data_IF_016160097606
#
_entry.id   IF_016160097606
#
_cell.length_a   1.000
_cell.length_b   1.000
_cell.length_c   1.000
_cell.angle_alpha   90.00
_cell.angle_beta   90.00
_cell.angle_gamma   90.00
#
_symmetry.space_group_name_H-M   'P 1'
#
loop_
_entity.id
_entity.type
_entity.pdbx_description
1 polymer ?
#
# COMPACT_ATOMS: atom_id res chain seq x y z
N UNK A 1 20.95 -3.59 6.60
CA UNK A 1 21.80 -5.54 7.17
C UNK A 1 21.42 -6.27 6.29
N UNK A 2 22.07 -6.71 5.26
CA UNK A 2 22.09 -8.14 5.06
C UNK A 2 22.82 -9.48 5.79
N UNK A 3 21.84 -9.75 6.34
CA UNK A 3 22.13 -10.43 7.79
C UNK A 3 22.27 -12.21 6.99
N UNK A 4 23.55 -12.70 7.22
CA UNK A 4 23.89 -13.92 6.13
C UNK A 4 22.68 -15.01 6.81
N UNK A 5 21.55 -15.65 5.58
CA UNK A 5 20.27 -16.25 6.31
C UNK A 5 19.12 -15.83 6.13
N UNK A 6 18.86 -14.19 5.98
CA UNK A 6 17.67 -13.65 5.40
C UNK A 6 17.57 -13.67 4.44
N UNK A 7 17.49 -14.43 3.64
CA UNK A 7 17.04 -14.29 1.78
C UNK A 7 15.63 -13.49 1.66
N UNK A 8 16.20 -12.42 1.13
CA UNK A 8 15.25 -11.69 0.20
C UNK A 8 15.15 -11.42 -1.22
N UNK A 9 14.29 -12.72 -1.43
CA UNK A 9 14.45 -13.15 -2.87
C UNK A 9 13.08 -12.46 -3.74
N UNK A 10 12.18 -11.64 -2.90
CA UNK A 10 11.37 -10.40 -3.22
C UNK A 10 13.08 -9.27 -3.93
N UNK A 11 13.55 -8.86 -3.08
CA UNK A 11 14.60 -7.91 -3.23
C UNK A 11 15.34 -8.15 -4.29
N UNK A 12 16.14 -9.58 -5.04
CA UNK A 12 16.67 -10.24 -6.13
C UNK A 12 15.73 -10.08 -7.23
N UNK A 13 14.60 -10.24 -7.18
CA UNK A 13 13.92 -10.23 -8.30
C UNK A 13 13.09 -9.02 -8.55
N UNK A 14 13.03 -8.20 -7.61
CA UNK A 14 12.52 -6.69 -7.84
C UNK A 14 13.45 -5.42 -7.82
N UNK A 15 14.69 -5.47 -6.65
CA UNK A 15 15.37 -4.84 -6.60
C UNK A 15 16.09 -4.50 -7.93
N UNK A 16 15.95 -4.89 -8.92
CA UNK A 16 16.63 -4.46 -10.08
C UNK A 16 16.07 -2.57 -10.20
N UNK A 17 14.46 -2.85 -10.48
CA UNK A 17 14.25 -1.50 -10.26
C UNK A 17 14.08 -0.22 -9.74
N UNK A 18 14.24 0.79 -10.35
CA UNK A 18 15.09 1.95 -10.12
C UNK A 18 14.03 2.29 -8.86
N UNK A 19 12.97 2.79 -9.23
CA UNK A 19 11.99 3.38 -8.60
C UNK A 19 11.94 2.33 -6.99
N UNK A 20 11.98 1.09 -7.12
CA UNK A 20 11.84 0.43 -5.88
C UNK A 20 12.71 0.34 -5.10
N UNK A 21 14.14 0.52 -5.30
CA UNK A 21 15.50 -0.47 -4.63
C UNK A 21 15.41 0.24 -3.42
N UNK A 22 14.89 1.53 -3.08
CA UNK A 22 14.51 2.10 -1.39
C UNK A 22 15.68 3.27 -1.08
N UNK A 23 15.77 4.08 -0.49
CA UNK A 23 16.95 5.32 -0.39
C UNK A 23 17.25 6.03 -1.41
N UNK A 24 18.01 7.20 -1.48
CA UNK A 24 17.91 8.24 -1.83
C UNK A 24 16.88 8.87 -2.97
N UNK A 25 16.86 8.64 -4.29
CA UNK A 25 15.92 9.43 -5.20
C UNK A 25 15.16 8.69 -5.63
N UNK A 26 14.84 6.92 -4.73
CA UNK A 26 14.08 5.91 -5.32
C UNK A 26 12.64 6.06 -5.33
N UNK A 27 11.42 6.44 -6.26
CA UNK A 27 10.45 6.99 -6.04
C UNK A 27 9.32 6.20 -5.63
N UNK A 28 9.56 5.25 -5.96
CA UNK A 28 8.18 4.26 -5.11
C UNK A 28 8.48 4.42 -3.55
N UNK A 29 9.44 4.25 -2.94
CA UNK A 29 10.18 4.42 -1.77
C UNK A 29 9.81 5.58 -0.91
N UNK A 30 9.85 6.76 -1.71
CA UNK A 30 9.79 7.83 -1.36
C UNK A 30 8.14 8.64 -1.54
N UNK A 31 7.23 7.67 -2.38
CA UNK A 31 6.22 8.00 -2.23
C UNK A 31 5.17 7.14 -1.53
N UNK A 32 5.62 6.06 -1.31
CA UNK A 32 5.03 5.25 -0.03
C UNK A 32 5.38 5.66 1.36
N UNK A 33 6.29 6.12 1.41
CA UNK A 33 6.81 6.85 2.93
C UNK A 33 5.60 8.44 2.99
N UNK A 34 5.98 9.31 2.17
CA UNK A 34 5.26 10.69 2.07
C UNK A 34 3.69 10.00 1.79
N UNK A 35 2.89 8.85 1.29
CA UNK A 35 1.24 8.36 1.46
C UNK A 35 0.72 8.15 3.28
N UNK A 36 1.74 7.67 3.59
CA UNK A 36 1.86 7.08 4.88
C UNK A 36 2.20 8.84 5.94
N UNK A 37 2.86 9.42 5.51
CA UNK A 37 2.74 10.62 6.58
C UNK A 37 1.49 11.92 6.19
N UNK A 38 1.30 11.46 4.84
CA UNK A 38 0.23 12.51 4.45
C UNK A 38 -1.41 11.64 4.86
N UNK A 39 -1.26 10.31 5.58
CA UNK A 39 -2.47 10.12 6.68
C UNK A 39 -3.08 8.68 5.56
N UNK A 40 -2.66 8.55 4.45
CA UNK A 40 -3.49 7.42 3.62
C UNK A 40 -3.51 6.13 4.55
N UNK A 41 -2.57 5.53 5.52
CA UNK A 41 -2.26 4.71 6.52
C UNK A 41 -1.35 4.88 7.46
N UNK A 42 -1.38 4.70 8.33
CA UNK A 42 -0.59 4.52 9.71
C UNK A 42 -0.25 2.95 10.01
N UNK A 43 1.21 2.94 10.22
CA UNK A 43 1.34 1.58 11.37
C UNK A 43 1.82 2.17 12.36
N UNK A 44 0.97 1.54 13.90
CA UNK A 44 1.92 1.80 15.00
C UNK A 44 2.55 0.08 15.85
N UNK A 45 3.50 0.62 16.19
CA UNK A 45 4.30 -0.74 16.79
C UNK A 45 4.71 -0.37 18.06
N UNK A 46 3.98 -1.33 18.83
CA UNK A 46 4.14 -1.02 20.76
C UNK A 46 5.03 -2.36 21.11
N UNK A 47 5.92 -2.01 21.88
CA UNK A 47 6.86 -2.64 22.60
C UNK A 47 6.38 -2.49 24.03
N UNK A 48 6.14 -3.51 24.26
CA UNK A 48 5.45 -3.57 26.19
C UNK A 48 5.91 -4.74 27.03
N UNK A 49 6.48 -4.72 28.18
CA UNK A 49 7.72 -5.55 29.14
C UNK A 49 7.09 -5.23 30.54
N UNK A 50 7.47 -5.72 31.57
CA UNK A 50 7.91 -5.56 32.74
C UNK A 50 8.70 -5.31 33.48
N UNK A 51 9.92 -5.31 32.79
CA UNK A 51 11.43 -5.24 32.97
C UNK A 51 12.01 -3.97 32.79
N UNK A 52 13.60 -4.14 32.67
CA UNK A 52 14.04 -3.25 32.23
C UNK A 52 13.67 -2.70 30.39
N UNK A 53 13.44 -1.36 30.01
CA UNK A 53 12.85 -1.38 28.56
C UNK A 53 14.13 -1.72 27.61
N UNK A 54 15.75 -1.83 28.20
CA UNK A 54 16.51 -2.22 27.38
C UNK A 54 17.04 -3.56 27.69
N UNK A 55 16.57 -4.87 28.82
CA UNK A 55 16.45 -6.29 29.21
C UNK A 55 15.39 -6.18 29.33
N UNK A 56 14.72 -6.70 28.49
CA UNK A 56 13.00 -7.96 28.86
C UNK A 56 12.82 -9.16 28.20
N UNK A 57 13.35 -10.35 29.01
CA UNK A 57 13.10 -11.63 28.64
C UNK A 57 11.38 -12.15 28.03
N UNK A 58 10.97 -10.96 28.80
CA UNK A 58 9.04 -11.72 28.35
C UNK A 58 8.52 -10.70 27.97
N UNK A 59 9.02 -9.54 26.94
CA UNK A 59 8.21 -8.72 26.52
C UNK A 59 7.38 -9.27 25.27
N UNK A 60 6.40 -8.08 24.91
CA UNK A 60 5.58 -8.56 23.68
C UNK A 60 5.99 -6.80 22.95
N UNK A 61 5.43 -7.51 21.68
CA UNK A 61 5.35 -6.42 20.16
C UNK A 61 4.27 -6.73 20.14
N UNK A 62 3.62 -5.28 19.60
CA UNK A 62 2.05 -5.48 19.02
C UNK A 62 2.28 -4.25 17.61
N UNK A 63 1.97 -4.87 16.77
CA UNK A 63 1.67 -4.16 15.65
C UNK A 63 0.54 -3.78 14.37
N UNK A 64 0.03 -2.87 14.22
CA UNK A 64 -1.47 -2.59 14.29
C UNK A 64 -2.02 -1.05 13.01
N UNK A 65 -3.20 -1.13 12.47
CA UNK A 65 -3.57 0.05 12.28
C UNK A 65 -4.13 0.94 13.38
N UNK A 66 -3.59 2.29 13.00
CA UNK A 66 -4.00 3.68 13.69
C UNK A 66 -5.13 4.44 12.84
N UNK A 67 -6.04 4.89 12.99
CA UNK A 67 -6.85 5.73 12.88
C UNK A 67 -6.46 7.24 12.88
N UNK A 68 -4.89 7.35 13.45
CA UNK A 68 -4.72 8.90 13.58
C UNK A 68 -3.53 8.96 12.88
N UNK A 69 -3.54 10.12 11.82
CA UNK A 69 -2.85 10.85 11.09
C UNK A 69 -1.19 11.24 11.85
N UNK A 70 -0.06 10.58 10.93
CA UNK A 70 1.04 10.78 11.48
C UNK A 70 1.23 12.62 11.48
N UNK A 71 1.89 13.39 12.44
CA UNK A 71 1.58 14.78 12.48
C UNK A 71 3.36 14.95 12.28
N UNK A 72 3.37 15.93 11.65
CA UNK A 72 4.58 16.38 11.29
C UNK A 72 5.02 17.86 12.46
N UNK A 73 6.38 17.79 12.65
CA UNK A 73 7.04 18.90 13.56
C UNK A 73 7.03 19.84 12.50
N UNK A 74 7.53 21.33 13.57
CA UNK A 74 7.68 22.76 13.09
C UNK A 74 9.20 22.25 11.03
N UNK A 75 9.57 21.76 11.32
CA UNK A 75 10.75 21.46 10.40
C UNK A 75 10.19 20.19 9.32
N UNK A 76 9.67 19.93 9.71
CA UNK A 76 8.43 18.74 8.59
C UNK A 76 9.07 17.10 8.70
N UNK A 77 9.85 17.30 9.87
CA UNK A 77 10.07 15.89 10.50
C UNK A 77 8.86 15.63 11.34
N UNK A 78 8.74 14.28 11.67
CA UNK A 78 8.02 12.82 12.67
C UNK A 78 7.64 13.44 13.81
N UNK A 79 7.18 14.63 14.24
CA UNK A 79 6.84 14.76 15.72
C UNK A 79 6.62 13.87 16.49
N UNK A 80 7.74 13.79 17.88
CA UNK A 80 7.57 12.55 18.91
C UNK A 80 6.35 12.97 20.02
N UNK A 81 6.05 12.43 20.80
CA UNK A 81 5.05 12.48 22.06
C UNK A 81 3.47 12.71 21.78
N UNK A 82 3.16 12.12 20.30
CA UNK A 82 1.35 12.63 20.27
C UNK A 82 1.15 10.81 19.96
N UNK A 83 -0.07 11.09 21.30
CA UNK A 83 -0.88 10.03 20.82
C UNK A 83 -1.30 9.30 19.76
N UNK A 84 -1.43 7.98 19.47
CA UNK A 84 -1.52 6.71 18.64
C UNK A 84 -2.08 5.93 18.99
N UNK A 85 -3.55 5.34 18.41
CA UNK A 85 -4.49 4.56 18.91
C UNK A 85 -4.30 3.36 18.00
N UNK A 86 -3.94 2.05 18.41
CA UNK A 86 -3.87 0.85 17.91
C UNK A 86 -5.05 0.34 18.15
N UNK A 87 -5.85 -0.10 16.87
CA UNK A 87 -6.67 -1.11 16.56
C UNK A 87 -6.45 -2.53 16.92
N UNK A 88 -7.38 -3.66 17.34
CA UNK A 88 -6.73 -4.69 17.34
C UNK A 88 -8.23 -5.06 16.21
N UNK A 89 -7.40 -4.77 15.17
CA UNK A 89 -8.27 -5.38 13.87
C UNK A 89 -8.01 -6.43 12.69
N UNK A 90 -8.08 -6.81 11.40
CA UNK A 90 -7.38 -7.53 10.85
C UNK A 90 -6.21 -7.24 10.35
N UNK A 91 -5.82 -6.10 10.78
CA UNK A 91 -4.66 -5.83 10.06
C UNK A 91 -3.59 -5.70 11.51
N UNK A 92 -3.60 -6.87 12.86
CA UNK A 92 -3.05 -6.32 13.91
C UNK A 92 -2.43 -7.87 14.30
N UNK A 93 -1.27 -7.81 14.75
CA UNK A 93 -0.36 -8.64 15.52
C UNK A 93 0.04 -8.68 16.35
N UNK A 94 -0.22 -9.57 18.07
CA UNK A 94 0.67 -9.65 18.85
C UNK A 94 1.66 -10.50 18.79
N UNK A 95 3.04 -10.34 19.53
CA UNK A 95 3.78 -11.17 19.05
C UNK A 95 4.95 -11.46 20.74
N UNK A 96 5.28 -12.36 21.17
CA UNK A 96 6.20 -12.81 22.09
C UNK A 96 7.78 -12.16 21.77
N UNK A 97 8.36 -11.51 22.38
CA UNK A 97 9.16 -11.02 22.31
C UNK A 97 10.74 -11.13 23.70
N UNK A 98 11.97 -10.44 23.16
CA UNK A 98 12.86 -10.43 24.16
C UNK A 98 13.57 -9.39 23.54
N UNK A 99 14.18 -8.55 24.60
CA UNK A 99 15.14 -7.28 24.66
C UNK A 99 16.26 -7.21 25.14
N UNK A 100 17.04 -7.52 24.15
CA UNK A 100 18.50 -7.34 24.97
C UNK A 100 19.95 -6.50 24.29
N UNK A 101 19.81 -5.49 24.88
CA UNK A 101 20.65 -4.24 24.95
C UNK A 101 19.62 -3.72 23.73
N UNK A 102 18.89 -3.50 24.02
CA UNK A 102 17.78 -2.22 23.01
C UNK A 102 17.57 -3.14 21.96
N UNK A 103 17.54 -4.27 21.41
CA UNK A 103 17.32 -5.47 20.38
C UNK A 103 16.09 -5.95 20.66
N UNK A 104 15.16 -5.69 20.11
CA UNK A 104 14.02 -6.43 20.27
C UNK A 104 13.50 -7.25 19.27
N UNK A 105 13.91 -8.31 20.10
CA UNK A 105 13.82 -10.12 19.07
C UNK A 105 12.09 -10.78 18.88
N UNK A 106 11.23 -10.63 18.66
CA UNK A 106 10.10 -11.34 18.45
C UNK A 106 10.39 -12.89 18.09
N UNK A 107 9.13 -13.71 18.90
CA UNK A 107 8.86 -15.33 17.73
C UNK A 107 8.92 -14.87 16.45
N UNK A 108 8.49 -16.33 16.17
CA UNK A 108 8.38 -15.77 14.87
C UNK A 108 6.94 -17.01 15.05
N UNK A 109 5.96 -16.25 14.14
CA UNK A 109 4.59 -16.68 13.74
C UNK A 109 4.05 -17.40 12.56
N UNK A 110 3.42 -18.60 12.49
CA UNK A 110 3.12 -18.67 10.98
C UNK A 110 2.25 -17.50 10.36
N UNK A 111 1.62 -16.64 10.97
CA UNK A 111 0.68 -15.22 10.20
C UNK A 111 0.97 -13.98 11.20
N UNK A 112 1.98 -13.11 10.55
CA UNK A 112 2.29 -11.69 10.81
C UNK A 112 1.13 -11.39 10.01
N UNK A 113 0.09 -10.13 10.43
CA UNK A 113 -0.61 -9.54 9.89
C UNK A 113 0.34 -7.82 10.13
N UNK A 114 -0.17 -7.21 9.15
CA UNK A 114 0.16 -5.88 9.43
C UNK A 114 -0.75 -4.82 8.52
N UNK A 115 -0.63 -3.26 8.52
CA UNK A 115 -0.99 -2.76 7.77
C UNK A 115 -0.24 -2.56 6.36
N UNK A 116 -0.87 -2.79 4.96
CA UNK A 116 -0.46 -2.83 3.92
C UNK A 116 0.26 -1.33 3.61
N UNK A 117 1.21 -1.38 2.76
CA UNK A 117 1.82 0.05 2.25
C UNK A 117 0.80 0.11 0.90
N UNK A 118 0.05 1.41 0.65
CA UNK A 118 -1.03 1.81 0.15
C UNK A 118 0.14 2.86 -0.58
N UNK A 119 -0.58 3.13 -2.20
CA UNK A 119 -0.52 4.15 -2.66
C UNK A 119 -1.81 5.11 -2.83
N UNK A 120 -2.88 4.52 -2.73
CA UNK A 120 -4.19 4.89 -2.72
C UNK A 120 -5.26 4.46 -1.62
N UNK A 121 -6.23 4.74 -1.02
CA UNK A 121 -7.17 4.39 0.15
C UNK A 121 -7.58 3.13 -0.26
N UNK A 122 -8.12 3.22 -2.03
CA UNK A 122 -8.78 1.24 -2.20
C UNK A 122 -7.52 0.22 -2.11
N UNK A 123 -6.11 0.80 -2.32
CA UNK A 123 -5.30 -0.12 -2.09
C UNK A 123 -5.06 -0.53 -0.31
N UNK A 124 -5.43 0.64 0.85
CA UNK A 124 -5.65 -0.09 1.74
C UNK A 124 -5.60 -1.37 2.48
N UNK A 125 -5.47 -2.14 2.98
CA UNK A 125 -5.55 -3.62 3.98
C UNK A 125 -4.57 -3.84 4.70
N UNK A 126 -4.77 -5.76 4.75
CA UNK A 126 -3.86 -6.60 5.63
C UNK A 126 -2.88 -6.73 4.26
N UNK A 127 -1.67 -6.97 5.10
CA UNK A 127 -0.33 -7.33 4.76
C UNK A 127 -0.18 -8.80 5.78
N UNK A 128 0.07 -10.25 5.24
CA UNK A 128 0.10 -10.81 6.04
C UNK A 128 1.31 -11.68 5.44
N UNK A 129 1.75 -11.57 6.25
CA UNK A 129 3.77 -12.58 6.05
C UNK A 129 3.35 -13.93 7.15
N UNK A 130 3.70 -15.01 6.24
CA UNK A 130 3.97 -16.79 6.81
C UNK A 130 4.97 -16.48 7.00
N UNK A 131 5.44 -17.29 8.25
CA UNK A 131 6.41 -17.04 9.06
C UNK A 131 7.66 -15.83 9.74
N UNK A 132 6.34 -15.12 9.64
CA UNK A 132 6.17 -13.67 10.43
C UNK A 132 7.06 -13.53 11.27
N UNK A 133 8.14 -12.54 11.70
CA UNK A 133 9.17 -12.53 12.49
C UNK A 133 9.37 -10.62 12.60
N UNK A 134 9.78 -10.17 13.29
CA UNK A 134 10.29 -8.17 13.74
C UNK A 134 11.26 -8.65 14.38
N UNK A 135 12.22 -7.76 13.65
CA UNK A 135 13.29 -7.19 15.24
C UNK A 135 13.65 -5.58 14.88
N UNK A 136 13.99 -5.27 16.11
CA UNK A 136 13.76 -4.10 16.10
C UNK A 136 15.55 -3.54 17.01
N UNK A 137 15.91 -2.36 16.21
CA UNK A 137 16.77 -1.94 17.42
C UNK A 137 16.41 -0.49 18.38
N UNK A 138 16.13 -0.53 19.61
CA UNK A 138 15.90 0.69 19.98
C UNK A 138 16.91 1.50 19.91
N UNK A 139 16.85 2.40 20.53
CA UNK A 139 17.93 3.64 20.44
C UNK A 139 17.97 4.09 22.16
N UNK A 140 19.07 4.19 22.88
CA UNK A 140 19.15 4.85 24.18
C UNK A 140 18.50 5.42 24.39
N UNK A 141 17.90 6.57 24.14
CA UNK A 141 17.15 7.54 24.54
C UNK A 141 15.74 7.16 23.95
N UNK A 142 15.62 6.22 23.76
CA UNK A 142 13.93 5.50 23.53
C UNK A 142 13.24 6.34 22.31
N UNK A 143 13.81 6.92 21.71
CA UNK A 143 13.08 8.75 20.95
C UNK A 143 13.19 7.92 19.50
N UNK A 144 13.77 6.99 19.37
CA UNK A 144 13.59 6.42 17.60
C UNK A 144 14.36 5.23 17.50
N UNK A 145 13.92 4.06 17.19
CA UNK A 145 14.19 2.76 16.75
C UNK A 145 14.44 2.67 15.26
N UNK A 146 14.90 1.88 14.60
CA UNK A 146 15.26 1.03 13.58
C UNK A 146 14.40 -0.49 13.45
N UNK A 147 13.92 -1.29 12.40
CA UNK A 147 14.15 -2.71 12.44
C UNK A 147 14.02 -3.25 11.19
N UNK A 148 13.26 -4.41 11.53
CA UNK A 148 13.20 -5.39 10.12
C UNK A 148 11.87 -5.77 10.55
N UNK A 149 10.94 -6.20 9.64
CA UNK A 149 9.95 -7.33 9.94
C UNK A 149 9.81 -8.08 7.96
N UNK A 150 9.79 -9.28 8.42
CA UNK A 150 10.17 -10.10 7.24
C UNK A 150 9.35 -11.27 7.53
N UNK A 151 9.53 -12.29 6.41
CA UNK A 151 8.58 -13.12 6.69
C UNK A 151 8.36 -13.95 4.43
N UNK A 152 7.56 -14.64 4.29
CA UNK A 152 7.27 -14.93 3.02
C UNK A 152 5.76 -14.67 2.45
N UNK A 153 5.57 -13.51 1.94
CA UNK A 153 4.21 -12.82 1.01
C UNK A 153 4.20 -14.09 -0.46
N UNK A 154 2.63 -13.76 -0.34
CA UNK A 154 2.37 -14.52 -1.75
C UNK A 154 2.66 -13.71 -2.76
N UNK A 155 3.55 -14.06 -3.31
CA UNK A 155 4.60 -13.32 -4.49
C UNK A 155 3.45 -13.02 -5.64
N UNK A 156 2.13 -13.80 -5.90
CA UNK A 156 0.78 -13.50 -6.74
C UNK A 156 -0.03 -12.26 -6.20
N UNK A 157 0.26 -12.01 -5.09
CA UNK A 157 -0.57 -10.72 -4.08
C UNK A 157 0.29 -9.58 -4.53
N UNK A 158 2.08 -10.13 -4.49
CA UNK A 158 2.58 -8.86 -4.67
C UNK A 158 2.65 -8.25 -6.39
N UNK A 159 2.65 -9.31 -7.26
CA UNK A 159 2.74 -8.83 -8.70
C UNK A 159 1.40 -8.24 -8.82
N UNK A 160 0.15 -8.99 -8.59
CA UNK A 160 -0.75 -7.78 -8.74
C UNK A 160 -1.19 -6.45 -8.09
N UNK A 161 -0.58 -6.76 -6.59
CA UNK A 161 -0.56 -5.24 -5.84
C UNK A 161 0.18 -4.09 -6.74
N UNK A 162 1.58 -4.45 -7.29
CA UNK A 162 2.12 -3.80 -8.07
C UNK A 162 1.80 -3.52 -9.28
N UNK A 163 1.22 -4.05 -10.07
CA UNK A 163 0.49 -4.10 -11.63
C UNK A 163 -0.24 -3.23 -11.68
N UNK A 164 -1.01 -3.34 -11.05
CA UNK A 164 -2.90 -2.45 -10.61
C UNK A 164 -2.71 -1.28 -9.68
N UNK A 165 -1.48 -0.80 -9.22
CA UNK A 165 -1.31 -0.09 -8.19
C UNK A 165 -1.28 1.73 -8.31
N UNK A 166 -1.73 1.62 -9.84
CA UNK A 166 -1.97 3.33 -9.66
C UNK A 166 -2.97 3.33 -11.23
N UNK A 167 -2.15 2.85 -12.46
CA UNK A 167 -2.27 2.44 -13.49
C UNK A 167 -1.45 1.10 -14.32
N UNK A 168 -1.84 0.45 -15.09
CA UNK A 168 -0.62 -0.92 -15.42
C UNK A 168 0.20 0.20 -16.71
N UNK A 169 -0.30 1.12 -17.16
CA UNK A 169 0.24 1.91 -18.27
C UNK A 169 1.33 2.82 -17.53
N UNK A 170 1.20 3.59 -16.09
CA UNK A 170 1.95 4.59 -15.57
C UNK A 170 3.18 3.20 -15.14
N UNK A 171 3.07 2.24 -14.68
CA UNK A 171 4.13 1.18 -13.97
C UNK A 171 5.03 0.80 -15.12
N UNK A 172 4.14 0.51 -16.53
CA UNK A 172 5.50 -0.09 -17.71
C UNK A 172 6.01 1.51 -18.39
N UNK A 173 5.41 2.62 -18.17
CA UNK A 173 6.31 3.85 -18.61
C UNK A 173 6.70 4.73 -17.77
N UNK A 174 5.81 5.01 -16.59
CA UNK A 174 6.87 5.96 -15.66
C UNK A 174 7.80 4.70 -14.71
N UNK A 175 7.49 4.23 -14.40
CA UNK A 175 8.53 3.23 -13.23
C UNK A 175 9.25 2.25 -14.38
N UNK A 176 8.95 1.98 -15.40
CA UNK A 176 9.74 1.39 -16.67
C UNK A 176 9.86 -0.12 -15.97
N UNK A 177 8.98 -0.76 -15.32
CA UNK A 177 8.47 -1.83 -15.16
C UNK A 177 7.89 -3.06 -16.01
N UNK A 178 8.13 -3.87 -16.40
CA UNK A 178 7.69 -4.54 -17.63
C UNK A 178 6.94 -6.03 -16.59
N UNK A 179 5.63 -5.74 -16.74
CA UNK A 179 4.75 -6.67 -16.22
C UNK A 179 5.03 -8.08 -16.22
N UNK A 180 5.16 -8.63 -17.40
CA UNK A 180 5.28 -10.29 -17.91
C UNK A 180 7.09 -10.32 -17.10
N UNK A 181 8.13 -9.69 -17.48
CA UNK A 181 9.07 -9.85 -16.60
C UNK A 181 8.86 -10.09 -15.40
N UNK A 182 8.17 -9.22 -14.64
CA UNK A 182 7.91 -9.25 -13.11
C UNK A 182 7.38 -10.42 -12.38
N UNK A 183 6.28 -10.92 -13.34
CA UNK A 183 6.11 -12.34 -12.84
C UNK A 183 6.77 -13.19 -13.30
N UNK A 184 7.40 -13.10 -14.02
CA UNK A 184 8.54 -14.63 -14.13
C UNK A 184 9.83 -14.40 -13.02
N UNK A 185 10.17 -13.28 -12.95
CA UNK A 185 11.03 -12.61 -12.00
C UNK A 185 10.59 -13.02 -10.55
N UNK A 186 9.44 -12.91 -10.37
CA UNK A 186 8.80 -13.11 -8.60
C UNK A 186 8.26 -14.85 -9.01
N UNK A 187 8.08 -15.46 -10.25
CA UNK A 187 8.10 -16.98 -9.80
C UNK A 187 9.03 -17.39 -9.98
N UNK A 188 9.97 -17.17 -10.54
CA UNK A 188 11.37 -17.99 -10.54
C UNK A 188 12.39 -18.27 -9.53
N UNK A 189 11.76 -16.81 -8.30
CA UNK A 189 12.53 -16.66 -7.07
C UNK A 189 11.88 -17.02 -5.81
N UNK A 190 10.83 -17.24 -6.26
CA UNK A 190 9.74 -17.77 -5.05
C UNK A 190 10.42 -18.78 -4.43
N UNK A 191 10.70 -19.06 -2.71
CA UNK A 191 11.42 -19.75 -1.79
C UNK A 191 10.80 -20.16 -1.00
N UNK A 192 9.22 -20.26 -0.93
CA UNK A 192 9.14 -20.61 0.34
C UNK A 192 7.23 -20.73 0.33
N UNK A 193 6.56 -21.66 1.09
CA UNK A 193 5.18 -21.98 0.95
C UNK A 193 4.88 -22.81 -0.25
N UNK A 194 5.76 -23.88 -0.08
CA UNK A 194 5.84 -25.31 -1.08
C UNK A 194 4.00 -25.33 -1.58
N UNK A 195 3.59 -25.44 -2.60
CA UNK A 195 2.24 -26.06 -3.41
C UNK A 195 2.05 -27.50 -3.78
N UNK A 196 1.84 -28.22 -3.05
CA UNK A 196 1.97 -29.83 -3.02
C UNK A 196 1.40 -29.95 -4.85
N UNK A 197 0.10 -29.35 -4.67
CA UNK A 197 -0.66 -29.80 -6.49
C UNK A 197 0.40 -29.26 -7.40
N UNK A 198 1.15 -28.17 -7.35
CA UNK A 198 1.91 -27.67 -8.43
C UNK A 198 3.24 -27.76 -8.48
N UNK A 199 3.92 -28.26 -7.01
CA UNK A 199 5.05 -28.82 -7.09
C UNK A 199 6.05 -27.19 -6.75
N UNK A 200 5.54 -26.05 -6.94
CA UNK A 200 6.15 -24.37 -7.13
C UNK A 200 6.01 -24.02 -5.74
N UNK A 201 6.55 -23.03 -5.48
CA UNK A 201 7.15 -21.93 -4.10
C UNK A 201 5.84 -20.80 -4.75
N UNK A 202 4.90 -20.68 -3.48
CA UNK A 202 3.45 -19.76 -3.89
C UNK A 202 4.50 -18.52 -3.08
N UNK A 203 5.30 -18.43 -2.40
CA UNK A 203 5.99 -17.92 -1.37
C UNK A 203 6.99 -17.09 -1.67
N UNK A 204 7.14 -15.85 -1.33
CA UNK A 204 8.88 -15.21 -1.78
C UNK A 204 9.15 -14.35 -0.45
N UNK A 205 10.37 -14.79 -0.07
CA UNK A 205 10.57 -14.12 1.15
C UNK A 205 10.87 -12.52 0.86
N UNK A 206 10.09 -12.27 1.38
CA UNK A 206 10.19 -10.50 1.78
C UNK A 206 10.45 -9.75 3.07
N UNK A 207 10.94 -8.46 3.22
CA UNK A 207 11.58 -7.63 4.43
C UNK A 207 10.97 -6.52 4.31
N UNK A 208 10.51 -6.02 4.78
CA UNK A 208 10.00 -4.38 4.73
C UNK A 208 11.33 -3.52 6.39
N UNK A 209 11.51 -2.45 5.49
CA UNK A 209 12.76 -1.50 6.33
C UNK A 209 11.77 -1.19 7.61
N UNK A 210 12.20 -0.42 8.45
CA UNK A 210 11.27 0.01 9.50
C UNK A 210 12.06 0.80 9.92
N UNK A 211 11.73 2.62 9.83
CA UNK A 211 11.95 3.80 10.71
C UNK A 211 10.97 4.39 12.05
N UNK A 212 11.22 4.85 13.12
CA UNK A 212 10.15 4.60 14.00
C UNK A 212 10.56 5.85 14.75
N UNK A 213 9.79 6.81 15.17
CA UNK A 213 9.81 7.94 16.23
C UNK A 213 8.62 7.77 17.37
N UNK A 214 9.61 7.96 18.40
CA UNK A 214 8.27 7.14 19.59
C UNK A 214 7.23 8.13 20.20
N UNK A 215 6.28 7.47 20.45
CA UNK A 215 5.02 7.95 20.66
C UNK A 215 4.24 7.02 21.73
N UNK A 216 3.07 8.06 22.23
CA UNK A 216 1.98 7.42 23.44
C UNK A 216 1.05 6.30 22.41
N UNK A 217 1.39 5.02 22.68
CA UNK A 217 0.27 4.20 22.39
C UNK A 217 -1.10 4.08 22.98
N UNK A 218 -2.03 4.36 23.01
CA UNK A 218 -3.64 4.71 23.29
C UNK A 218 -4.20 3.30 22.92
N UNK A 219 -5.15 2.38 23.93
CA UNK A 219 -5.59 1.25 23.18
C UNK A 219 -7.55 2.29 23.24
N UNK A 220 -8.07 1.45 22.50
CA UNK A 220 -9.57 2.32 21.96
C UNK A 220 -10.55 2.05 23.06
N UNK A 221 -11.06 2.85 23.69
CA UNK A 221 -11.65 2.36 25.21
C UNK A 221 -13.15 1.56 24.35
N UNK A 222 -13.22 1.75 23.35
CA UNK A 222 -14.71 0.36 23.16
C UNK A 222 -13.67 0.14 21.27
N UNK A 223 -13.81 -1.35 21.27
CA UNK A 223 -13.92 -2.69 19.88
C UNK A 223 -14.34 -1.21 18.51
N UNK A 224 -13.20 -1.01 17.97
CA UNK A 224 -13.00 0.22 16.87
C UNK A 224 -12.56 -0.51 15.38
N UNK A 225 -13.37 -0.84 14.57
CA UNK A 225 -12.63 -1.01 12.97
C UNK A 225 -11.72 -0.27 12.11
N UNK A 226 -11.57 -0.16 11.19
CA UNK A 226 -10.66 0.21 10.69
C UNK A 226 -11.52 1.42 9.95
N UNK A 227 -11.87 2.36 10.13
CA UNK A 227 -12.26 3.79 9.18
C UNK A 227 -12.24 3.27 7.56
N UNK A 228 -13.69 3.39 6.90
CA UNK A 228 -13.77 3.24 5.67
C UNK A 228 -13.99 4.70 4.87
N UNK A 229 -13.74 5.04 3.85
CA UNK A 229 -14.22 5.78 3.15
C UNK A 229 -15.52 5.92 2.33
N UNK A 230 -16.35 6.15 2.43
CA UNK A 230 -17.88 5.72 1.82
C UNK A 230 -17.27 5.74 0.20
N UNK A 231 -16.90 6.81 -0.49
CA UNK A 231 -16.56 6.67 -1.56
C UNK A 231 -15.48 5.82 -2.01
N UNK A 232 -14.80 4.88 -1.54
CA UNK A 232 -12.98 4.24 -1.58
C UNK A 232 -14.24 2.92 -1.57
N UNK A 233 -15.09 2.61 -0.71
CA UNK A 233 -15.41 1.11 -0.50
C UNK A 233 -15.93 0.34 -1.85
N UNK A 234 -16.21 0.97 -2.96
CA UNK A 234 -16.44 0.90 -4.26
C UNK A 234 -14.85 0.17 -4.92
N UNK A 235 -14.24 1.32 -5.09
CA UNK A 235 -12.45 1.46 -5.36
C UNK A 235 -12.29 0.63 -4.76
N UNK A 236 -12.13 0.32 -3.22
CA UNK A 236 -11.55 -0.85 -3.05
C UNK A 236 -11.82 -2.40 -3.28
N UNK A 237 -13.20 -2.26 -3.59
CA UNK A 237 -13.83 -3.67 -3.86
C UNK A 237 -13.88 -4.13 -5.65
N UNK A 238 -13.59 -2.83 -6.48
CA UNK A 238 -12.89 -2.83 -7.70
C UNK A 238 -11.18 -3.88 -7.46
N UNK A 239 -10.45 -2.52 -6.80
CA UNK A 239 -9.34 -3.55 -6.81
C UNK A 239 -8.86 -4.35 -6.50
N UNK A 240 -9.73 -4.76 -4.97
CA UNK A 240 -9.61 -6.83 -4.73
C UNK A 240 -10.23 -7.45 -6.07
N UNK A 241 -11.24 -6.88 -6.59
CA UNK A 241 -11.39 -7.66 -7.86
C UNK A 241 -10.31 -8.12 -8.49
N UNK A 242 -9.97 -6.75 -9.13
CA UNK A 242 -8.80 -7.00 -10.52
C UNK A 242 -7.28 -7.73 -9.68
N UNK A 243 -7.38 -7.10 -8.38
CA UNK A 243 -6.47 -8.26 -8.06
C UNK A 243 -6.95 -9.63 -8.08
N UNK A 244 -7.89 -10.13 -7.87
CA UNK A 244 -8.42 -11.81 -7.85
C UNK A 244 -7.99 -12.19 -9.09
N UNK A 245 -8.64 -11.40 -10.26
CA UNK A 245 -8.87 -11.85 -12.00
C UNK A 245 -7.42 -11.60 -12.24
N UNK A 246 -6.46 -11.02 -11.76
CA UNK A 246 -5.17 -11.04 -12.33
C UNK A 246 -4.41 -12.35 -11.64
N UNK A 247 -4.85 -12.75 -10.49
CA UNK A 247 -4.27 -13.92 -10.33
C UNK A 247 -4.60 -14.67 -10.81
N UNK A 248 -6.08 -14.99 -10.96
CA UNK A 248 -6.88 -16.07 -11.35
C UNK A 248 -5.77 -16.26 -13.24
N UNK A 249 -6.21 -14.93 -13.91
CA UNK A 249 -5.46 -15.28 -15.40
C UNK A 249 -4.13 -15.94 -15.30
N UNK A 250 -3.42 -15.17 -14.49
CA UNK A 250 -1.95 -15.96 -14.50
C UNK A 250 -1.77 -17.13 -13.93
N UNK A 251 -2.75 -17.92 -13.40
CA UNK A 251 -2.75 -19.27 -12.67
C UNK A 251 -3.50 -20.29 -14.02
N UNK A 252 -4.35 -19.63 -14.61
CA UNK A 252 -5.06 -20.24 -15.48
C UNK A 252 -4.97 -20.12 -16.87
N UNK A 253 -4.20 -19.39 -17.25
CA UNK A 253 -3.66 -18.57 -18.80
C UNK A 253 -5.06 -18.07 -19.14
N UNK A 254 -6.25 -18.25 -19.20
CA UNK A 254 -7.43 -17.87 -19.22
C UNK A 254 -7.88 -16.42 -18.98
N UNK A 255 -7.96 -15.15 -20.12
CA UNK A 255 -8.37 -13.75 -19.87
C UNK A 255 -9.59 -13.55 -19.24
N UNK A 256 -9.54 -12.86 -17.86
CA UNK A 256 -10.32 -12.63 -17.09
C UNK A 256 -11.17 -11.53 -17.21
N UNK A 257 -12.63 -11.28 -17.09
CA UNK A 257 -13.16 -10.41 -17.24
C UNK A 257 -12.27 -9.14 -16.37
N UNK A 258 -12.52 -7.95 -16.45
CA UNK A 258 -12.31 -6.86 -16.01
C UNK A 258 -13.75 -6.51 -14.78
N UNK A 259 -13.78 -6.19 -13.51
CA UNK A 259 -14.84 -6.26 -12.89
C UNK A 259 -15.00 -4.49 -13.31
N UNK A 260 -16.73 -4.64 -12.59
CA UNK A 260 -16.87 -3.02 -12.79
C UNK A 260 -16.42 -2.33 -11.70
N UNK A 261 -16.42 -1.30 -12.00
CA UNK A 261 -16.17 0.08 -11.29
C UNK A 261 -14.49 0.74 -11.28
N UNK A 262 -13.92 -0.17 -11.86
CA UNK A 262 -12.67 -0.31 -12.30
C UNK A 262 -11.81 0.88 -13.18
N UNK A 263 -11.16 1.70 -13.10
CA UNK A 263 -10.35 3.01 -14.24
C UNK A 263 -9.41 2.43 -14.65
N UNK A 264 -8.77 1.38 -14.66
CA UNK A 264 -7.97 0.77 -15.31
C UNK A 264 -8.17 0.16 -17.06
N UNK A 265 -7.78 0.20 -17.73
CA UNK A 265 -8.42 0.01 -18.91
C UNK A 265 -9.87 0.31 -19.03
N UNK A 266 -10.23 1.47 -18.71
CA UNK A 266 -11.42 2.02 -18.37
C UNK A 266 -12.66 2.28 -19.56
N UNK A 267 -12.84 1.38 -19.99
CA UNK A 267 -14.29 0.65 -20.99
C UNK A 267 -15.16 1.46 -19.46
N UNK A 268 -15.94 1.93 -19.22
CA UNK A 268 -16.02 3.69 -20.35
C UNK A 268 -15.37 4.62 -20.23
N UNK A 269 -14.41 4.87 -18.88
CA UNK A 269 -14.13 6.49 -19.14
C UNK A 269 -13.24 6.56 -19.90
N UNK A 270 -12.51 5.71 -21.05
CA UNK A 270 -12.00 5.74 -21.85
C UNK A 270 -12.66 6.33 -23.26
N UNK A 271 -14.36 5.99 -22.97
CA UNK A 271 -15.03 6.30 -24.18
C UNK A 271 -15.28 8.19 -24.01
N UNK A 272 -15.52 7.88 -22.30
CA UNK A 272 -15.64 9.54 -22.06
C UNK A 272 -14.42 10.53 -22.34
N UNK A 273 -13.07 9.98 -22.30
CA UNK A 273 -11.92 11.07 -21.96
C UNK A 273 -11.32 10.97 -23.27
N UNK A 274 -11.71 10.02 -24.78
CA UNK A 274 -11.70 10.07 -26.14
C UNK A 274 -12.20 11.15 -26.69
N UNK A 275 -12.87 11.95 -25.67
CA UNK A 275 -13.24 13.27 -26.77
C UNK A 275 -12.19 14.25 -27.46
N UNK A 276 -13.00 14.00 -28.93
CA UNK A 276 -11.84 14.91 -29.58
C UNK A 276 -10.42 14.16 -30.12
N UNK A 277 -10.62 12.88 -29.71
CA UNK A 277 -9.71 11.86 -30.77
C UNK A 277 -9.95 11.62 -32.02
N UNK A 278 -9.12 11.84 -32.92
CA UNK A 278 -9.39 11.42 -34.84
C UNK A 278 -9.23 9.43 -34.49
N UNK A 279 -10.57 9.09 -34.82
CA UNK A 279 -10.42 7.79 -34.54
C UNK A 279 -11.60 7.06 -33.73
N UNK A 280 -12.09 8.17 -32.96
CA UNK A 280 -13.05 7.30 -31.74
C UNK A 280 -14.01 6.25 -32.22
N UNK A 281 -14.79 6.88 -33.04
CA UNK A 281 -15.94 5.82 -32.97
C UNK A 281 -15.13 4.37 -34.02
N UNK A 282 -13.90 4.56 -35.00
CA UNK A 282 -12.90 3.18 -35.20
C UNK A 282 -12.78 2.68 -34.00
N UNK A 283 -11.96 3.18 -32.74
CA UNK A 283 -11.53 2.65 -31.39
C UNK A 283 -12.71 1.95 -31.04
N UNK A 284 -13.73 2.54 -30.36
CA UNK A 284 -14.99 1.83 -29.73
C UNK A 284 -15.79 0.86 -30.30
N UNK A 285 -16.07 1.09 -32.20
CA UNK A 285 -16.75 -0.07 -32.65
C UNK A 285 -14.93 -1.82 -32.47
N UNK A 286 -14.00 -1.17 -32.46
CA UNK A 286 -13.23 -2.28 -32.36
C UNK A 286 -12.18 -3.33 -31.00
N UNK A 287 -12.76 -2.03 -30.38
CA UNK A 287 -12.60 -2.51 -28.85
C UNK A 287 -12.97 -3.75 -28.56
N UNK A 288 -12.73 -5.09 -27.92
CA UNK A 288 -13.52 -6.00 -27.38
C UNK A 288 -12.98 -5.28 -25.88
N UNK A 289 -14.45 -5.21 -25.71
CA UNK A 289 -14.61 -5.11 -23.85
C UNK A 289 -15.17 -5.35 -23.14
N UNK A 290 -15.08 -5.75 -21.90
CA UNK A 290 -16.25 -6.27 -21.32
C UNK A 290 -18.08 -5.35 -21.36
N UNK A 291 -19.10 -6.52 -21.85
CA UNK A 291 -20.36 -5.80 -21.50
C UNK A 291 -20.78 -5.92 -20.35
N UNK A 292 -21.14 -4.82 -19.93
CA UNK A 292 -22.20 -4.94 -18.45
C UNK A 292 -23.57 -4.99 -18.56
N UNK A 293 -24.22 -5.74 -17.64
CA UNK A 293 -25.49 -5.46 -17.44
C UNK A 293 -26.16 -4.45 -17.12
N UNK A 294 -27.09 -3.70 -17.99
CA UNK A 294 -27.83 -2.23 -18.01
C UNK A 294 -27.27 -1.12 -18.36
N UNK A 295 -26.36 -1.31 -19.29
CA UNK A 295 -25.48 -0.12 -20.14
C UNK A 295 -26.05 0.57 -21.13
N UNK A 296 -26.37 1.70 -21.04
CA UNK A 296 -27.22 2.27 -22.17
C UNK A 296 -26.90 2.15 -23.53
N UNK A 297 -27.67 3.16 -24.45
CA UNK A 297 -27.41 2.80 -25.92
C UNK A 297 -26.14 3.24 -26.21
N UNK A 298 -25.29 3.93 -25.38
CA UNK A 298 -23.94 4.16 -26.20
C UNK A 298 -22.63 3.31 -25.34
N UNK A 299 -23.56 2.30 -24.60
CA UNK A 299 -22.62 1.09 -23.88
C UNK A 299 -22.04 1.44 -22.45
N UNK A 300 -22.18 2.88 -21.84
CA UNK A 300 -22.42 2.88 -20.65
C UNK A 300 -22.91 2.66 -19.42
N UNK A 301 -21.90 1.93 -18.32
CA UNK A 301 -22.41 0.87 -17.80
C UNK A 301 -23.47 1.90 -16.43
N UNK A 302 -24.17 1.69 -15.60
CA UNK A 302 -25.14 2.07 -14.63
C UNK A 302 -24.39 2.72 -13.63
N UNK A 303 -23.34 1.99 -13.00
CA UNK A 303 -22.78 2.73 -11.74
C UNK A 303 -21.71 4.03 -12.20
N UNK A 304 -21.44 4.14 -13.52
CA UNK A 304 -20.98 5.31 -14.41
C UNK A 304 -21.67 6.64 -14.41
N UNK A 305 -22.03 6.85 -13.28
CA UNK A 305 -22.82 8.42 -13.65
C UNK A 305 -22.20 9.32 -14.54
N UNK A 306 -22.98 10.04 -15.52
CA UNK A 306 -22.97 11.15 -15.60
C UNK A 306 -22.38 12.23 -14.82
N UNK A 307 -21.16 12.55 -14.92
CA UNK A 307 -20.85 13.27 -13.98
C UNK A 307 -21.50 14.97 -14.43
N UNK A 308 -22.62 15.48 -14.13
CA UNK A 308 -23.19 16.89 -14.19
C UNK A 308 -22.13 17.60 -14.47
N UNK A 309 -22.29 18.37 -16.17
CA UNK A 309 -20.97 19.16 -16.37
C UNK A 309 -20.87 20.02 -15.09
N UNK A 310 -19.64 20.02 -14.66
CA UNK A 310 -19.32 20.85 -13.34
C UNK A 310 -19.74 22.28 -13.50
N UNK A 311 -20.76 22.91 -12.79
CA UNK A 311 -21.10 24.06 -13.43
C UNK A 311 -20.05 24.86 -13.04
N UNK A 312 -19.42 26.38 -13.91
CA UNK A 312 -18.22 26.95 -14.09
C UNK A 312 -18.33 27.52 -12.77
N UNK A 313 -17.19 27.25 -12.82
CA UNK A 313 -17.00 27.37 -10.99
C UNK A 313 -17.61 29.37 -11.36
N UNK A 314 -17.99 29.73 -9.94
CA UNK A 314 -18.04 31.23 -10.36
C UNK A 314 -16.98 32.16 -10.65
N UNK A 315 -17.11 32.42 -11.15
CA UNK A 315 -15.87 33.84 -11.68
C UNK A 315 -15.65 34.51 -10.02
N UNK A 316 -14.14 33.78 -10.08
CA UNK A 316 -14.00 34.31 -8.62
C UNK A 316 -13.89 35.92 -8.66
N UNK A 317 -14.60 36.32 -7.55
CA UNK A 317 -14.38 37.82 -7.81
C UNK A 317 -13.14 37.91 -8.38
N UNK A 318 -12.84 39.56 -8.81
CA UNK A 318 -12.29 40.31 -9.65
C UNK A 318 -11.87 41.31 -8.36
N UNK A 319 -11.04 40.94 -7.48
CA UNK A 319 -10.54 42.17 -7.18
C UNK A 319 -10.16 43.00 -7.95
N UNK A 320 -10.69 43.96 -8.62
CA UNK A 320 -10.77 45.59 -9.04
C UNK A 320 -10.33 46.44 -7.95
N UNK A 321 -10.02 46.12 -6.88
CA UNK A 321 -9.50 47.17 -5.61
C UNK A 321 -8.14 47.23 -6.39
N UNK A 322 -7.34 48.77 -6.93
CA UNK A 322 -5.92 48.65 -6.83
C UNK A 322 -5.63 48.73 -5.61
N UNK A 323 -4.00 48.09 -5.65
CA UNK A 323 -3.47 47.87 -4.62
C UNK A 323 -2.98 49.41 -4.18
N UNK A 324 -2.99 50.01 -3.47
CA UNK A 324 -2.68 51.51 -3.17
C UNK A 324 -1.23 51.07 -2.49
N UNK A 325 -0.09 51.36 -2.68
CA UNK A 325 1.07 50.73 -2.34
C UNK A 325 1.51 51.89 -1.08
N UNK A 326 1.33 51.62 -0.06
CA UNK A 326 1.64 52.92 1.34
C UNK A 326 3.15 52.95 0.87
N UNK A 327 3.53 53.99 0.50
CA UNK A 327 5.04 54.58 0.46
C UNK A 327 5.05 55.05 1.66
N UNK A 328 5.81 54.65 2.80
CA UNK A 328 6.27 55.32 3.61
C UNK A 328 6.60 56.76 3.90
N UNK A 329 6.08 57.29 5.24
CA UNK A 329 6.66 58.37 5.72
C UNK A 329 6.97 57.41 7.38
#
# INVERSE_FOLDING_TARGET
DGEKGIDNALYRSWGCDAPWRGGGNATLDLRANDKMIEGLYTMVIRVSGNQDPMNDRDAVVEIGYSPDNIVKDARGGIAADYSYRILQSAQYTKLKARINNGVVETEQVDHLHSPRIAWFYDQTGDTNFRQGKIRLNMARDGLSATGLLGGYRDWRDLYAENTFAQDGGQQGTREHEDAVSLYYALRRNADGMLNPKTGKYDGISSVYRLRMSSAYVVDPGEAMEIPKLAQEEDRKAAFEGIKQAVIKGAATLIPQPVPPGTTEASFPALESEMDGLPGREYFLKTLDRPHYEGEDASGLPPWLRKKEPAKPPKQQVRNEVPVVAAQNK
#
